data_IF_921487189077
#
_entry.id   IF_921487189077
#
_cell.length_a   1.000
_cell.length_b   1.000
_cell.length_c   1.000
_cell.angle_alpha   90.00
_cell.angle_beta   90.00
_cell.angle_gamma   90.00
#
_symmetry.space_group_name_H-M   'P 1'
#
loop_
_entity.id
_entity.type
_entity.pdbx_description
1 polymer ?
#
# COMPACT_ATOMS: atom_id res chain seq x y z
N UNK A 1 -21.39 1.94 -25.69
CA UNK A 1 -20.58 1.71 -24.83
C UNK A 1 -19.35 2.92 -24.12
N UNK A 2 -19.46 2.86 -23.16
CA UNK A 2 -18.67 3.84 -21.97
C UNK A 2 -17.62 3.02 -21.18
N UNK A 3 -16.62 3.20 -22.14
CA UNK A 3 -15.45 2.83 -21.67
C UNK A 3 -15.24 3.68 -20.93
N UNK A 4 -14.18 2.81 -19.31
CA UNK A 4 -14.00 3.09 -18.22
C UNK A 4 -12.34 2.96 -18.14
N UNK A 5 -11.56 3.52 -17.43
CA UNK A 5 -9.96 2.51 -16.61
C UNK A 5 -9.70 2.81 -15.07
N UNK A 6 -9.42 1.87 -14.61
CA UNK A 6 -9.00 1.49 -13.58
C UNK A 6 -7.62 1.55 -13.29
N UNK A 7 -7.38 2.12 -12.31
CA UNK A 7 -5.81 1.75 -12.14
C UNK A 7 -5.26 0.53 -10.98
N UNK A 8 -4.78 -0.44 -12.13
CA UNK A 8 -4.27 -1.88 -11.57
C UNK A 8 -3.00 -1.79 -11.18
N UNK A 9 -2.25 -2.92 -10.30
CA UNK A 9 -1.47 -3.20 -9.52
C UNK A 9 -1.30 -4.98 -9.43
N UNK A 10 0.02 -5.35 -9.93
CA UNK A 10 0.47 -6.11 -9.47
C UNK A 10 1.82 -6.47 -8.68
N UNK A 11 1.62 -7.52 -7.98
CA UNK A 11 2.66 -7.93 -7.27
C UNK A 11 3.80 -8.80 -7.02
N UNK A 12 4.78 -9.33 -7.53
CA UNK A 12 5.63 -10.38 -8.16
C UNK A 12 5.75 -11.34 -6.56
N UNK A 13 5.17 -11.98 -6.55
CA UNK A 13 5.84 -12.82 -5.03
C UNK A 13 6.67 -13.50 -5.34
N UNK A 14 7.60 -13.76 -6.28
CA UNK A 14 8.52 -14.65 -6.35
C UNK A 14 9.63 -13.76 -6.01
N UNK A 15 9.58 -13.01 -6.24
CA UNK A 15 10.75 -11.48 -5.73
C UNK A 15 10.56 -10.41 -4.36
N UNK A 16 9.19 -11.04 -3.76
CA UNK A 16 8.61 -10.14 -2.73
C UNK A 16 9.37 -10.91 -1.57
N UNK A 17 10.67 -10.02 -0.64
CA UNK A 17 11.57 -10.19 0.06
C UNK A 17 11.18 -10.21 1.63
N UNK A 18 9.82 -9.91 1.85
CA UNK A 18 9.01 -9.60 3.22
C UNK A 18 9.81 -8.64 3.82
N UNK A 19 10.48 -7.32 3.43
CA UNK A 19 11.46 -6.21 4.12
C UNK A 19 10.34 -5.28 4.79
N UNK A 20 8.98 -5.43 4.51
CA UNK A 20 8.01 -4.38 5.05
C UNK A 20 8.10 -3.08 4.98
N UNK A 21 8.97 -2.88 3.86
CA UNK A 21 9.53 -1.17 3.35
C UNK A 21 8.31 -0.49 3.23
N UNK A 22 7.16 -1.12 1.98
CA UNK A 22 5.60 -0.89 1.70
C UNK A 22 5.11 -0.35 2.88
N UNK A 23 5.08 -0.76 3.91
CA UNK A 23 4.10 -0.88 4.95
C UNK A 23 4.57 0.68 5.75
N UNK A 24 5.51 0.83 6.09
CA UNK A 24 6.57 1.69 6.97
C UNK A 24 6.28 3.10 6.19
N UNK A 25 6.48 3.06 4.75
CA UNK A 25 6.30 4.15 3.86
C UNK A 25 4.84 4.74 4.07
N UNK A 26 3.69 3.77 3.79
CA UNK A 26 2.49 3.97 3.85
C UNK A 26 2.28 4.87 5.26
N UNK A 27 2.46 3.84 6.32
CA UNK A 27 2.34 4.27 7.71
C UNK A 27 3.41 5.44 7.75
N UNK A 28 4.29 6.06 7.53
CA UNK A 28 4.55 7.35 7.91
C UNK A 28 4.06 8.05 7.57
N UNK A 29 3.69 8.54 5.79
CA UNK A 29 3.06 9.41 5.55
C UNK A 29 1.55 9.74 5.67
N UNK A 30 0.80 8.29 5.69
CA UNK A 30 -0.81 8.76 6.15
C UNK A 30 -0.64 8.25 7.38
N UNK A 31 -0.75 7.18 8.24
CA UNK A 31 -1.58 6.98 9.18
C UNK A 31 -0.58 7.19 10.95
N UNK A 32 0.50 7.96 10.43
CA UNK A 32 0.92 8.40 11.82
C UNK A 32 0.34 9.24 12.69
N UNK A 33 -1.01 9.49 12.35
CA UNK A 33 -1.61 10.29 13.30
C UNK A 33 -2.39 9.75 14.33
N UNK A 34 -2.95 10.59 15.77
CA UNK A 34 -3.83 10.02 16.59
C UNK A 34 -5.20 9.19 16.51
N UNK A 35 -4.72 8.13 16.78
CA UNK A 35 -6.18 7.42 16.53
C UNK A 35 -6.23 6.42 15.57
N UNK A 36 -5.12 6.37 14.93
CA UNK A 36 -5.20 5.21 13.45
C UNK A 36 -3.81 4.52 13.13
N UNK A 37 -2.81 5.15 14.66
CA UNK A 37 -1.33 4.38 14.90
C UNK A 37 -2.15 2.57 14.55
N UNK A 38 -2.92 1.92 15.37
CA UNK A 38 -3.28 0.80 14.55
C UNK A 38 -3.35 -0.11 13.21
N UNK A 39 -3.53 1.55 12.08
CA UNK A 39 -4.05 0.76 10.77
C UNK A 39 -2.44 1.49 10.24
N UNK A 40 -2.65 0.07 9.06
CA UNK A 40 -1.11 -0.43 8.12
C UNK A 40 -1.53 -0.20 6.79
#
# INVERSE_FOLDING_TARGET
MKVRAQIGMVLNLDKCIGCHTCSITCKNVWTSRRGVEYAW
#
